data_IF_477751431861
#
_entry.id   IF_477751431861
#
_cell.length_a   1.000
_cell.length_b   1.000
_cell.length_c   1.000
_cell.angle_alpha   90.00
_cell.angle_beta   90.00
_cell.angle_gamma   90.00
#
_symmetry.space_group_name_H-M   'P 1'
#
loop_
_entity.id
_entity.type
_entity.pdbx_description
1 polymer ?
#
# COMPACT_ATOMS: atom_id res chain seq x y z
N UNK A 1 3.83 -9.58 -26.80
CA UNK A 1 4.87 -10.02 -25.87
C UNK A 1 5.01 -9.56 -25.09
N UNK A 2 4.45 -10.44 -23.63
CA UNK A 2 3.79 -9.99 -22.52
C UNK A 2 5.38 -9.44 -21.72
N UNK A 3 5.23 -8.19 -21.56
CA UNK A 3 6.61 -7.07 -21.16
C UNK A 3 6.70 -7.97 -19.28
N UNK A 4 7.97 -7.70 -19.06
CA UNK A 4 7.89 -8.75 -17.68
C UNK A 4 7.50 -7.73 -16.73
N UNK A 5 6.33 -8.11 -15.93
CA UNK A 5 6.05 -7.31 -15.11
C UNK A 5 6.12 -5.47 -14.45
N UNK A 6 6.27 -4.82 -15.50
CA UNK A 6 6.40 -3.73 -14.71
C UNK A 6 5.93 -3.24 -13.52
N UNK A 7 6.14 -3.19 -12.23
CA UNK A 7 5.77 -3.11 -11.28
C UNK A 7 5.82 -1.71 -11.35
N UNK A 8 4.56 -0.77 -10.74
CA UNK A 8 4.81 0.63 -10.03
C UNK A 8 5.04 0.59 -8.65
N UNK A 9 5.42 2.12 -8.08
CA UNK A 9 5.72 2.11 -7.01
C UNK A 9 5.40 3.02 -6.68
N UNK A 10 4.62 3.03 -4.82
CA UNK A 10 4.15 4.08 -4.52
C UNK A 10 4.86 4.49 -2.86
N UNK A 11 4.44 5.21 -2.46
CA UNK A 11 5.72 5.71 -1.03
C UNK A 11 4.39 6.63 -0.18
N UNK A 12 4.23 5.96 0.96
CA UNK A 12 3.29 6.67 2.16
C UNK A 12 3.82 6.51 3.26
N UNK A 13 3.27 7.95 3.97
CA UNK A 13 3.75 7.55 5.22
C UNK A 13 2.17 7.45 6.09
N UNK A 14 2.45 6.21 7.14
CA UNK A 14 1.23 5.89 8.01
C UNK A 14 1.52 5.92 9.11
N UNK A 15 0.72 5.84 9.95
CA UNK A 15 0.79 5.66 11.65
C UNK A 15 1.25 4.19 11.55
N UNK A 16 2.74 3.78 12.31
CA UNK A 16 3.29 2.97 12.79
C UNK A 16 2.70 1.66 13.20
N UNK A 17 2.10 2.07 14.36
CA UNK A 17 0.62 1.12 14.62
C UNK A 17 -0.23 0.35 13.38
N UNK A 18 -0.57 1.16 12.19
CA UNK A 18 -1.19 0.77 11.02
C UNK A 18 -0.77 -0.15 10.31
N UNK A 19 0.49 -0.15 10.17
CA UNK A 19 1.24 -1.23 9.65
C UNK A 19 0.80 -2.33 8.99
N UNK A 20 0.92 -3.48 10.65
CA UNK A 20 0.09 -4.75 10.15
C UNK A 20 -1.42 -4.62 9.51
N UNK A 21 -1.99 -3.36 10.21
CA UNK A 21 -3.48 -3.34 9.62
C UNK A 21 -3.70 -3.05 8.08
N UNK A 22 -2.81 -2.03 7.58
CA UNK A 22 -2.56 -2.08 6.05
C UNK A 22 -2.12 -3.18 5.31
N UNK A 23 -1.75 -3.64 5.86
CA UNK A 23 -0.94 -4.92 5.43
C UNK A 23 -1.81 -5.88 4.95
N UNK A 24 -2.72 -6.95 6.27
CA UNK A 24 -3.70 -7.30 6.20
C UNK A 24 -4.99 -7.42 4.84
N UNK A 25 -5.22 -6.02 4.82
CA UNK A 25 -5.48 -5.36 3.83
C UNK A 25 -5.48 -5.86 2.62
N UNK A 26 -4.16 -5.32 2.07
CA UNK A 26 -3.71 -5.40 0.86
C UNK A 26 -3.45 -7.35 1.00
N UNK A 27 -2.85 -8.13 1.83
CA UNK A 27 -2.99 -9.37 1.27
C UNK A 27 -3.73 -9.79 1.17
N UNK A 28 -5.25 -9.54 1.88
CA UNK A 28 -6.35 -9.97 0.98
C UNK A 28 -7.09 -10.46 0.05
N UNK A 29 -6.40 -9.51 -0.75
CA UNK A 29 -6.31 -9.23 -2.82
C UNK A 29 -5.71 -10.00 -3.35
N UNK A 30 -5.60 -10.62 -3.88
CA UNK A 30 -4.86 -11.72 -4.73
C UNK A 30 -4.03 -10.68 -5.63
N UNK A 31 -2.70 -10.50 -5.62
CA UNK A 31 -2.36 -9.69 -5.93
C UNK A 31 -2.27 -8.50 -6.50
N UNK A 32 -2.90 -8.12 -5.83
CA UNK A 32 -3.06 -6.44 -5.79
C UNK A 32 -1.72 -5.39 -5.45
N UNK A 33 -1.26 -5.77 -4.32
CA UNK A 33 0.11 -4.91 -4.31
C UNK A 33 0.72 -5.52 -3.00
N UNK A 34 2.16 -5.48 -2.71
CA UNK A 34 3.27 -5.80 -1.73
C UNK A 34 3.14 -4.47 -0.85
N UNK A 35 3.14 -4.37 0.34
CA UNK A 35 3.53 -3.75 1.23
C UNK A 35 5.04 -3.88 1.91
N UNK A 36 5.72 -2.86 2.13
CA UNK A 36 7.15 -3.01 2.51
C UNK A 36 7.72 -1.69 3.46
N UNK A 37 8.20 -1.83 4.74
CA UNK A 37 8.26 -0.56 5.51
C UNK A 37 10.18 -0.17 4.93
N UNK A 38 10.29 0.92 4.59
CA UNK A 38 11.45 1.56 4.59
C UNK A 38 11.68 2.16 5.68
N UNK A 39 11.46 2.54 6.85
CA UNK A 39 11.35 3.18 7.95
C UNK A 39 10.23 3.01 9.05
N UNK A 40 10.67 1.82 9.90
CA UNK A 40 9.30 1.47 10.45
C UNK A 40 8.61 2.45 12.02
N UNK A 41 10.10 2.90 11.71
CA UNK A 41 9.87 4.30 13.26
C UNK A 41 8.83 5.81 12.59
N UNK A 42 8.76 6.11 11.60
CA UNK A 42 8.70 7.04 10.75
C UNK A 42 7.74 6.78 10.19
N UNK A 43 7.17 5.42 10.07
CA UNK A 43 6.20 5.16 9.34
C UNK A 43 6.03 5.05 8.05
N UNK A 44 7.39 5.35 7.14
CA UNK A 44 7.54 5.00 5.64
C UNK A 44 7.30 4.05 5.38
N UNK A 45 6.20 3.68 3.82
CA UNK A 45 6.32 2.95 3.65
C UNK A 45 6.48 2.32 2.02
N UNK A 46 6.71 1.60 1.21
CA UNK A 46 6.77 1.31 0.20
C UNK A 46 5.46 0.56 -0.79
N UNK A 47 4.82 0.85 -1.25
CA UNK A 47 3.93 0.02 -2.09
C UNK A 47 3.77 -0.52 -3.57
N UNK A 48 4.30 -1.92 -3.59
CA UNK A 48 4.28 -2.31 -4.83
C UNK A 48 3.40 -3.28 -5.95
N UNK A 49 3.05 -2.67 -7.13
CA UNK A 49 2.07 -3.10 -7.34
C UNK A 49 1.76 -2.91 -9.05
N UNK A 50 1.14 -4.27 -9.38
CA UNK A 50 1.03 -4.06 -10.83
C UNK A 50 -0.06 -2.97 -11.46
N UNK A 51 0.88 -2.38 -12.84
CA UNK A 51 0.00 -1.22 -13.19
C UNK A 51 -1.67 -1.22 -13.45
N UNK A 52 -2.13 -2.76 -13.76
CA UNK A 52 -3.81 -3.23 -14.05
C UNK A 52 -4.75 -3.03 -12.69
N UNK A 53 -3.66 -2.87 -11.28
CA UNK A 53 -3.96 -3.16 -10.13
C UNK A 53 -4.71 -1.35 -9.57
N UNK A 54 -3.45 -0.80 -10.15
CA UNK A 54 -3.96 0.75 -9.86
C UNK A 54 -5.50 1.45 -9.32
N UNK A 55 -6.18 1.53 -10.10
CA UNK A 55 -7.42 1.70 -9.80
C UNK A 55 -8.28 1.49 -8.72
N UNK A 56 -7.68 -0.14 -8.64
CA UNK A 56 -8.88 -0.71 -7.59
C UNK A 56 -7.57 -0.65 -6.48
N UNK A 57 -6.59 -0.15 -6.39
CA UNK A 57 -5.28 -0.10 -5.40
C UNK A 57 -6.16 1.58 -5.04
N UNK A 58 -6.13 2.45 -5.66
CA UNK A 58 -6.30 3.81 -5.15
C UNK A 58 -8.03 3.89 -4.87
N UNK A 59 -8.82 2.91 -4.99
CA UNK A 59 -9.98 3.19 -4.42
C UNK A 59 -10.06 2.23 -2.94
N UNK A 60 -9.77 1.37 -2.71
CA UNK A 60 -9.19 0.72 -1.44
C UNK A 60 -8.32 1.89 -0.25
N UNK A 61 -7.18 2.54 -0.93
CA UNK A 61 -6.60 3.56 -0.28
C UNK A 61 -7.59 4.35 0.14
N UNK A 62 -8.31 5.07 -0.67
CA UNK A 62 -9.11 5.77 -0.86
C UNK A 62 -10.20 5.81 0.47
N UNK A 63 -10.53 4.75 0.28
CA UNK A 63 -11.65 4.13 1.23
C UNK A 63 -11.13 3.61 2.79
N UNK A 64 -9.81 3.52 2.82
CA UNK A 64 -9.26 3.66 4.66
C UNK A 64 -8.48 5.07 4.76
N UNK A 65 -8.51 6.27 3.98
CA UNK A 65 -7.56 7.12 4.04
C UNK A 65 -8.54 7.93 5.35
N UNK A 66 -9.52 8.31 5.76
CA UNK A 66 -10.41 8.67 6.75
C UNK A 66 -10.22 7.90 7.96
N UNK A 67 -9.78 7.00 7.47
CA UNK A 67 -9.35 5.84 9.27
C UNK A 67 -7.51 5.94 9.48
N UNK A 68 -7.02 6.01 8.72
CA UNK A 68 -5.60 6.48 8.51
C UNK A 68 -5.01 7.44 9.19
N UNK A 69 -6.07 8.45 9.77
CA UNK A 69 -5.42 10.36 10.29
C UNK A 69 -4.47 9.91 11.44
N UNK A 70 -4.13 11.30 11.34
CA UNK A 70 -2.61 11.31 11.78
C UNK A 70 -2.46 11.41 13.22
N UNK A 71 -1.44 10.60 13.51
CA UNK A 71 -1.11 10.75 15.49
C UNK A 71 -0.66 11.95 15.74
N UNK A 72 -1.12 12.75 16.54
CA UNK A 72 -0.85 14.28 17.29
C UNK A 72 -0.06 13.92 18.53
#
# INVERSE_FOLDING_TARGET
MMDPQHFKELYLAIAPSRFNFLKSILEGYDGLAVLSSIDGKKGAVRLRYPPESEPLLFEILSALAPGLNRYA
#
